data_IF_143901737693
#
_entry.id   IF_143901737693
#
_cell.length_a   1.000
_cell.length_b   1.000
_cell.length_c   1.000
_cell.angle_alpha   90.00
_cell.angle_beta   90.00
_cell.angle_gamma   90.00
#
_symmetry.space_group_name_H-M   'P 1'
#
loop_
_entity.id
_entity.type
_entity.pdbx_description
1 polymer ?
#
# COMPACT_ATOMS: atom_id res chain seq x y z
N UNK A 1 19.91 -40.02 54.06
CA UNK A 1 18.45 -39.44 53.16
C UNK A 1 19.02 -37.72 52.94
N UNK A 2 19.68 -37.94 51.79
CA UNK A 2 19.99 -36.78 51.09
C UNK A 2 19.70 -36.14 50.26
N UNK A 3 18.77 -34.80 50.61
CA UNK A 3 17.78 -33.69 49.86
C UNK A 3 18.48 -33.57 48.51
N UNK A 4 18.09 -33.50 47.25
CA UNK A 4 18.78 -33.02 46.00
C UNK A 4 17.91 -31.68 45.73
N UNK A 5 18.51 -30.67 45.84
CA UNK A 5 17.94 -29.32 45.80
C UNK A 5 18.04 -29.40 44.33
N UNK A 6 16.93 -29.19 43.57
CA UNK A 6 17.04 -28.42 42.03
C UNK A 6 16.98 -27.17 42.19
N UNK A 7 18.00 -26.58 41.39
CA UNK A 7 18.36 -24.86 40.78
C UNK A 7 17.03 -24.38 40.17
N UNK A 8 16.30 -23.65 40.81
CA UNK A 8 15.20 -22.56 40.22
C UNK A 8 15.67 -22.52 38.65
N UNK A 9 15.35 -22.89 37.70
CA UNK A 9 15.87 -22.43 36.52
C UNK A 9 15.23 -20.53 36.41
N UNK A 10 16.65 -20.19 36.27
CA UNK A 10 15.77 -18.45 35.85
C UNK A 10 15.05 -18.41 34.83
N UNK A 11 13.96 -18.26 34.38
CA UNK A 11 13.06 -17.71 33.06
C UNK A 11 13.42 -16.49 32.47
N UNK A 12 14.50 -16.73 31.81
CA UNK A 12 15.27 -15.59 30.71
C UNK A 12 14.06 -15.17 30.24
N UNK A 13 13.58 -13.80 30.72
CA UNK A 13 12.52 -13.19 29.73
C UNK A 13 12.64 -12.58 28.25
N UNK A 14 12.82 -13.57 27.48
CA UNK A 14 13.41 -13.02 25.74
C UNK A 14 12.20 -12.15 25.54
N UNK A 15 13.16 -10.87 25.26
CA UNK A 15 12.55 -9.28 24.89
C UNK A 15 11.43 -9.87 23.49
N UNK A 16 10.56 -9.49 23.87
CA UNK A 16 9.43 -9.58 22.59
C UNK A 16 9.92 -9.36 21.69
N UNK A 17 9.92 -10.52 20.55
CA UNK A 17 10.59 -11.04 19.35
C UNK A 17 9.55 -9.44 18.23
N UNK A 18 10.51 -8.71 18.19
CA UNK A 18 10.27 -7.42 16.96
C UNK A 18 9.34 -8.22 15.69
N UNK A 19 8.38 -8.00 15.78
CA UNK A 19 7.34 -8.31 14.65
C UNK A 19 8.11 -8.67 13.46
N UNK A 20 7.82 -9.32 12.35
CA UNK A 20 8.55 -9.37 11.45
C UNK A 20 8.51 -8.01 10.17
N UNK A 21 6.88 -7.69 10.37
CA UNK A 21 6.47 -6.69 9.61
C UNK A 21 6.94 -5.61 10.12
N UNK A 22 7.22 -5.46 10.94
CA UNK A 22 8.02 -4.06 11.71
C UNK A 22 9.41 -3.90 11.04
N UNK A 23 9.82 -4.62 10.84
CA UNK A 23 11.34 -4.49 10.44
C UNK A 23 11.11 -4.54 8.64
N UNK A 24 10.39 -4.83 7.65
CA UNK A 24 9.84 -4.79 6.64
C UNK A 24 9.33 -3.61 6.55
N UNK A 25 8.67 -2.45 7.69
CA UNK A 25 7.91 -1.69 7.46
C UNK A 25 8.85 -0.68 7.82
N UNK A 26 9.75 -0.58 8.50
CA UNK A 26 10.73 0.51 9.03
C UNK A 26 12.08 0.17 7.66
N UNK A 27 12.04 -0.65 7.15
CA UNK A 27 12.87 -0.84 6.05
C UNK A 27 11.99 -0.11 4.40
N UNK A 28 10.86 -0.27 4.55
CA UNK A 28 10.41 0.69 3.52
C UNK A 28 10.56 2.11 3.65
N UNK A 29 10.33 2.32 5.25
CA UNK A 29 10.71 4.01 5.31
C UNK A 29 12.02 4.10 5.34
N UNK A 30 12.79 3.45 5.21
CA UNK A 30 14.28 3.96 4.70
C UNK A 30 14.62 3.81 3.63
N UNK A 31 14.11 3.13 2.77
CA UNK A 31 14.18 3.51 1.34
C UNK A 31 13.63 4.51 0.67
N UNK A 32 12.08 4.50 0.89
CA UNK A 32 11.95 6.15 0.89
C UNK A 32 12.63 7.41 1.18
N UNK A 33 13.40 7.24 2.35
CA UNK A 33 14.58 8.14 2.33
C UNK A 33 15.39 8.39 1.77
N UNK A 34 16.38 6.92 1.72
CA UNK A 34 17.56 6.92 0.51
C UNK A 34 16.75 7.09 -1.02
N UNK A 35 15.83 7.24 -1.35
CA UNK A 35 15.35 7.58 -2.83
C UNK A 35 15.10 9.33 -2.74
N UNK A 36 15.10 9.94 -1.46
CA UNK A 36 14.63 11.59 -1.35
C UNK A 36 13.27 11.88 -2.01
N UNK A 37 12.51 10.13 -1.68
CA UNK A 37 11.04 10.09 -1.86
C UNK A 37 10.36 10.75 -0.87
N UNK A 38 10.61 11.28 0.20
CA UNK A 38 9.87 11.47 1.34
C UNK A 38 8.75 12.78 1.39
N UNK A 39 9.25 13.95 -0.09
CA UNK A 39 8.46 15.38 0.01
C UNK A 39 8.22 15.11 -1.27
N UNK A 40 7.37 14.07 -1.92
CA UNK A 40 7.23 14.42 -3.71
C UNK A 40 6.12 15.87 -3.95
N UNK A 41 6.41 16.28 -5.10
CA UNK A 41 5.80 17.15 -5.69
C UNK A 41 4.44 16.91 -5.44
N UNK A 42 4.32 15.86 -5.97
CA UNK A 42 2.45 14.88 -5.95
C UNK A 42 2.91 13.56 -5.87
N UNK A 43 1.88 12.80 -5.19
CA UNK A 43 1.84 11.23 -5.52
C UNK A 43 0.65 10.79 -6.04
N UNK A 44 0.82 9.82 -6.95
CA UNK A 44 -0.17 9.01 -7.56
C UNK A 44 -0.98 8.03 -6.48
N UNK A 45 -2.29 8.36 -6.32
CA UNK A 45 -2.84 7.69 -5.27
C UNK A 45 -4.29 6.55 -5.98
N UNK A 46 -4.19 5.21 -5.97
CA UNK A 46 -4.56 4.28 -6.30
C UNK A 46 -5.07 2.94 -5.84
N UNK A 47 -6.08 2.39 -5.78
CA UNK A 47 -6.64 1.06 -5.05
C UNK A 47 -6.34 0.23 -6.02
N UNK A 48 -6.33 -1.04 -5.47
CA UNK A 48 -6.54 -2.60 -6.29
C UNK A 48 -7.06 -3.73 -5.28
N UNK A 49 -7.85 -4.11 -6.12
CA UNK A 49 -8.01 -5.71 -6.00
C UNK A 49 -6.85 -6.70 -5.45
N UNK A 50 -6.92 -6.91 -3.98
CA UNK A 50 -5.93 -7.95 -3.27
C UNK A 50 -6.74 -9.19 -3.68
N UNK A 51 -7.06 -10.04 -4.18
CA UNK A 51 -7.94 -11.71 -3.72
C UNK A 51 -6.73 -12.58 -3.36
N UNK A 52 -7.69 -13.33 -2.26
CA UNK A 52 -6.76 -14.35 -2.00
C UNK A 52 -7.25 -15.65 -2.06
N UNK A 53 -9.08 -15.65 -2.33
CA UNK A 53 -9.43 -16.54 -2.71
C UNK A 53 -10.65 -16.55 -3.90
N UNK A 54 -10.97 -17.52 -4.84
CA UNK A 54 -12.35 -17.15 -5.25
C UNK A 54 -13.35 -17.10 -4.73
N UNK A 55 -14.37 -16.54 -4.72
CA UNK A 55 -15.76 -15.80 -4.07
C UNK A 55 -16.76 -17.50 -3.81
N UNK A 56 -16.49 -18.37 -4.75
CA UNK A 56 -17.18 -19.63 -4.11
C UNK A 56 -16.60 -20.43 -2.80
N UNK A 57 -15.41 -20.16 -2.73
CA UNK A 57 -14.85 -20.53 -1.31
C UNK A 57 -14.84 -20.04 -0.29
N UNK A 58 -15.77 -18.94 -0.41
CA UNK A 58 -15.97 -17.97 0.87
C UNK A 58 -16.11 -18.75 2.46
N UNK A 59 -15.17 -17.93 2.99
CA UNK A 59 -15.74 -18.25 4.74
C UNK A 59 -14.29 -19.35 5.15
N UNK A 60 -14.00 -20.10 4.04
CA UNK A 60 -12.78 -21.21 4.86
C UNK A 60 -11.58 -20.96 4.36
N UNK A 61 -10.70 -21.55 5.07
CA UNK A 61 -9.81 -21.95 5.00
C UNK A 61 -8.56 -20.51 5.36
N UNK A 62 -7.81 -19.89 4.26
CA UNK A 62 -6.65 -18.43 5.29
C UNK A 62 -7.64 -17.50 5.03
N UNK A 63 -7.02 -16.70 6.38
CA UNK A 63 -7.98 -15.52 6.45
C UNK A 63 -9.80 -15.13 6.59
N UNK A 64 -10.57 -16.70 6.67
CA UNK A 64 -11.80 -16.50 7.07
C UNK A 64 -11.94 -15.69 7.97
N UNK A 65 -13.05 -14.85 7.76
CA UNK A 65 -13.59 -13.81 8.72
C UNK A 65 -12.87 -12.75 9.19
N UNK A 66 -11.80 -12.78 8.28
CA UNK A 66 -10.60 -11.47 7.90
C UNK A 66 -11.34 -10.86 6.35
N UNK A 67 -11.21 -11.76 5.61
CA UNK A 67 -11.15 -11.00 4.55
C UNK A 67 -12.87 -11.07 3.72
N UNK A 68 -13.29 -10.06 2.77
CA UNK A 68 -14.78 -9.77 2.46
C UNK A 68 -14.28 -9.86 1.20
N UNK A 69 -15.89 -10.28 0.65
CA UNK A 69 -16.39 -9.87 -0.83
C UNK A 69 -16.18 -9.02 -1.32
N UNK A 70 -15.46 -8.27 -2.40
CA UNK A 70 -15.46 -7.15 -3.15
C UNK A 70 -15.44 -7.31 -4.23
N UNK A 71 -15.64 -6.17 -5.46
CA UNK A 71 -15.86 -6.65 -7.22
C UNK A 71 -15.10 -5.27 -7.65
N UNK A 72 -14.82 -6.19 -8.85
CA UNK A 72 -13.42 -4.98 -9.75
C UNK A 72 -13.41 -5.37 -11.10
N UNK A 73 -13.32 -4.04 -11.47
CA UNK A 73 -13.52 -4.82 -13.15
C UNK A 73 -12.76 -5.70 -14.22
N UNK A 74 -11.49 -5.53 -13.27
CA UNK A 74 -10.93 -6.88 -13.86
C UNK A 74 -10.94 -8.13 -13.60
N UNK A 75 -11.09 -8.31 -12.41
CA UNK A 75 -11.37 -9.67 -11.77
C UNK A 75 -13.09 -10.17 -11.48
N UNK A 76 -13.92 -9.34 -11.43
CA UNK A 76 -15.67 -9.72 -11.43
C UNK A 76 -15.18 -9.49 -9.42
N UNK A 77 -16.59 -10.48 -8.79
CA UNK A 77 -16.80 -10.86 -7.88
C UNK A 77 -15.27 -11.35 -7.22
N UNK A 78 -14.88 -11.40 -5.87
CA UNK A 78 -13.82 -12.09 -5.40
C UNK A 78 -14.08 -12.01 -3.67
N UNK A 79 -13.26 -12.91 -3.12
CA UNK A 79 -12.84 -12.54 -1.50
C UNK A 79 -11.04 -12.26 -1.12
N UNK A 80 -10.86 -11.32 -0.52
CA UNK A 80 -9.51 -10.57 -0.15
C UNK A 80 -10.10 -9.29 0.61
N UNK A 81 -9.15 -9.04 -0.43
CA UNK A 81 -8.85 -6.84 0.76
C UNK A 81 -8.59 -6.04 -0.68
N UNK A 82 -9.10 -4.89 -0.26
CA UNK A 82 -8.47 -3.42 -1.52
C UNK A 82 -7.10 -3.21 -0.69
N UNK A 83 -6.13 -3.23 -1.83
CA UNK A 83 -4.88 -2.78 -1.59
C UNK A 83 -4.55 -0.45 -1.94
N UNK A 84 -4.45 0.20 -0.98
CA UNK A 84 -4.17 1.40 -1.63
C UNK A 84 -2.33 1.54 -1.43
N UNK A 85 -2.28 1.98 -2.55
CA UNK A 85 -0.88 2.76 -2.38
C UNK A 85 -0.93 3.86 -3.01
N UNK A 86 0.38 4.72 -2.06
CA UNK A 86 0.88 5.74 -3.11
C UNK A 86 1.93 6.03 -3.13
N UNK A 87 2.50 6.55 -4.44
CA UNK A 87 3.36 6.73 -5.46
C UNK A 87 4.09 8.15 -5.70
N UNK A 88 5.44 8.14 -5.55
CA UNK A 88 5.71 9.56 -6.18
C UNK A 88 6.11 9.05 -7.62
N UNK A 89 6.35 10.53 -7.93
CA UNK A 89 6.79 10.84 -9.66
C UNK A 89 7.55 9.91 -10.42
N UNK A 90 8.59 9.66 -9.70
CA UNK A 90 9.51 8.26 -10.15
C UNK A 90 8.91 7.07 -9.84
N UNK A 91 7.88 6.79 -9.48
CA UNK A 91 7.72 5.14 -9.27
C UNK A 91 7.85 4.20 -7.66
N UNK A 92 8.65 5.27 -7.37
CA UNK A 92 8.75 4.98 -5.09
C UNK A 92 7.24 4.72 -4.84
N UNK A 93 7.02 3.96 -3.90
CA UNK A 93 5.63 3.47 -3.44
C UNK A 93 6.03 3.96 -1.85
N UNK A 94 5.75 5.13 -1.73
CA UNK A 94 5.99 5.89 -0.95
C UNK A 94 4.56 5.81 0.99
N UNK A 95 4.18 4.88 0.42
CA UNK A 95 3.23 4.06 1.56
C UNK A 95 1.86 3.70 0.97
N UNK A 96 1.37 2.52 1.87
CA UNK A 96 0.67 1.88 1.78
C UNK A 96 -0.68 1.38 2.78
N UNK A 97 -1.52 0.98 2.57
CA UNK A 97 -2.70 0.65 3.58
C UNK A 97 -3.64 -0.68 2.89
N UNK A 98 -3.98 -1.57 3.62
CA UNK A 98 -5.25 -2.92 2.70
C UNK A 98 -6.48 -2.70 4.12
N UNK A 99 -7.39 -2.78 3.61
CA UNK A 99 -8.92 -3.37 4.14
C UNK A 99 -9.97 -4.79 3.82
N UNK A 100 -10.39 -5.22 4.56
CA UNK A 100 -11.48 -5.68 3.53
C UNK A 100 -12.12 -5.77 2.33
N UNK A 101 -12.26 -6.55 1.08
CA UNK A 101 -12.65 -5.70 -0.39
C UNK A 101 -13.59 -5.33 0.18
N UNK A 102 -14.63 -5.47 0.96
CA UNK A 102 -15.73 -4.45 1.16
C UNK A 102 -15.68 -3.24 1.45
N UNK A 103 -14.72 -2.26 1.85
CA UNK A 103 -14.26 -1.47 2.17
C UNK A 103 -14.13 -0.17 1.19
N UNK A 104 -14.99 0.72 1.18
CA UNK A 104 -14.93 2.01 0.04
C UNK A 104 -13.92 2.06 0.08
N UNK A 105 -12.96 2.60 -1.11
CA UNK A 105 -11.98 3.73 -1.43
C UNK A 105 -11.90 4.73 -0.57
N UNK A 106 -12.90 5.28 -0.47
CA UNK A 106 -12.97 6.68 0.29
C UNK A 106 -12.61 6.68 1.94
N UNK A 107 -12.81 5.11 2.27
CA UNK A 107 -13.00 4.85 3.73
C UNK A 107 -11.51 4.46 4.01
N UNK A 108 -11.04 3.98 3.00
CA UNK A 108 -9.67 3.05 2.81
C UNK A 108 -8.74 4.15 2.91
N UNK A 109 -9.06 5.60 1.88
CA UNK A 109 -8.23 6.62 1.64
C UNK A 109 -8.47 7.42 3.28
N UNK A 110 -9.06 7.54 3.68
CA UNK A 110 -9.07 8.08 5.37
C UNK A 110 -8.25 7.51 6.04
N UNK A 111 -8.34 6.32 5.79
CA UNK A 111 -7.58 4.87 6.68
C UNK A 111 -5.76 5.96 6.86
N UNK A 112 -5.72 5.41 5.58
CA UNK A 112 -4.37 6.16 5.29
C UNK A 112 -3.71 7.41 4.95
N UNK A 113 -4.80 8.39 4.88
CA UNK A 113 -4.14 10.09 5.22
C UNK A 113 -4.28 10.04 6.84
N UNK A 114 -5.26 9.47 7.31
CA UNK A 114 -5.32 9.16 9.46
C UNK A 114 -4.21 8.60 9.70
N UNK A 115 -3.41 7.60 9.52
CA UNK A 115 -2.16 7.04 9.33
C UNK A 115 -1.12 7.96 8.88
N UNK A 116 -1.08 8.03 7.94
CA UNK A 116 0.27 9.37 7.87
C UNK A 116 0.48 10.84 8.68
N UNK A 117 -1.21 11.10 8.57
CA UNK A 117 -0.79 12.32 9.77
C UNK A 117 -0.56 12.02 11.04
N UNK A 118 -1.22 10.72 12.03
CA UNK A 118 -0.63 10.73 13.11
C UNK A 118 0.02 9.11 13.00
N UNK A 119 1.39 8.94 12.53
CA UNK A 119 2.13 7.63 12.50
C UNK A 119 2.13 6.43 13.35
N UNK A 120 0.99 5.76 13.12
CA UNK A 120 0.51 4.08 14.33
C UNK A 120 1.31 3.43 13.47
N UNK A 121 1.89 2.52 14.55
CA UNK A 121 3.11 0.87 14.54
C UNK A 121 1.61 0.20 13.51
N UNK A 122 0.99 0.18 13.40
CA UNK A 122 -0.52 -0.46 13.38
C UNK A 122 -0.67 -0.55 11.63
N UNK A 123 -0.53 0.30 11.02
CA UNK A 123 -0.04 0.76 9.68
C UNK A 123 1.04 1.04 9.12
N UNK A 124 1.57 1.09 7.92
CA UNK A 124 2.87 1.64 6.98
C UNK A 124 2.41 2.84 6.63
N UNK A 125 2.54 4.02 6.98
CA UNK A 125 2.07 5.46 6.47
C UNK A 125 3.88 5.91 6.57
N UNK A 126 4.51 6.53 5.01
CA UNK A 126 5.62 6.94 4.87
C UNK A 126 5.32 8.60 4.36
N UNK A 127 5.79 9.65 5.20
CA UNK A 127 5.85 11.05 4.64
C UNK A 127 4.67 11.35 5.16
N UNK A 128 4.21 12.93 5.11
CA UNK A 128 3.20 14.07 5.75
C UNK A 128 2.39 13.66 4.77
N UNK A 129 1.23 13.99 5.47
CA UNK A 129 -0.01 13.98 5.09
C UNK A 129 0.08 15.23 3.76
N UNK A 130 0.47 16.31 4.84
CA UNK A 130 0.54 17.59 3.84
C UNK A 130 1.70 17.63 2.97
N UNK A 131 2.34 16.39 2.50
CA UNK A 131 4.05 16.53 1.55
C UNK A 131 3.49 17.16 0.26
N UNK A 132 2.39 17.38 -0.36
CA UNK A 132 2.30 17.41 -1.35
C UNK A 132 0.72 17.23 -2.01
N UNK A 133 0.10 17.35 -3.19
CA UNK A 133 -1.69 16.52 -3.71
C UNK A 133 -1.86 15.48 -3.77
N UNK A 134 -2.67 15.03 -3.68
CA UNK A 134 -2.83 13.53 -4.37
C UNK A 134 -3.91 13.50 -5.21
N UNK A 135 -2.40 13.05 -6.51
CA UNK A 135 -3.73 12.67 -7.44
C UNK A 135 -4.34 11.10 -7.50
N UNK A 136 -5.65 10.85 -7.61
CA UNK A 136 -6.32 9.85 -7.65
C UNK A 136 -7.35 9.78 -8.85
N UNK A 137 -8.04 8.88 -8.90
CA UNK A 137 -9.15 8.47 -9.79
C UNK A 137 -10.81 8.96 -9.48
N UNK A 138 -11.51 9.05 -10.47
CA UNK A 138 -12.76 9.66 -9.78
C UNK A 138 -13.55 8.99 -8.76
N UNK A 139 -13.25 7.94 -8.25
CA UNK A 139 -13.43 7.06 -7.31
C UNK A 139 -13.89 7.76 -5.83
N UNK A 140 -12.45 8.62 -5.86
CA UNK A 140 -12.14 9.42 -5.22
C UNK A 140 -12.19 10.49 -4.59
N UNK A 141 -13.93 11.05 -5.89
CA UNK A 141 -14.63 11.99 -5.31
C UNK A 141 -15.93 11.79 -4.62
N UNK A 142 -15.78 13.65 -3.81
CA UNK A 142 -16.53 13.83 -3.10
C UNK A 142 -16.49 15.22 -2.46
N UNK A 143 -17.32 16.19 -2.59
CA UNK A 143 -16.96 17.41 -2.09
C UNK A 143 -17.05 17.88 -0.34
N UNK A 144 -17.81 16.32 0.29
CA UNK A 144 -17.37 16.70 1.72
C UNK A 144 -16.23 15.35 2.10
N UNK A 145 -15.95 14.75 1.51
CA UNK A 145 -14.71 13.84 1.80
C UNK A 145 -13.55 15.03 1.47
N UNK A 146 -13.26 15.38 0.13
CA UNK A 146 -12.01 16.30 0.39
C UNK A 146 -12.01 17.24 1.71
N UNK A 147 -12.74 18.05 1.67
CA UNK A 147 -12.91 18.72 2.83
C UNK A 147 -12.51 18.33 3.99
N UNK A 148 -12.86 17.12 4.90
CA UNK A 148 -12.84 16.79 5.55
C UNK A 148 -11.56 16.06 5.78
N UNK A 149 -10.87 15.59 4.43
CA UNK A 149 -9.52 14.98 3.89
C UNK A 149 -8.64 16.56 4.52
N UNK A 150 -8.90 17.03 3.92
CA UNK A 150 -8.18 18.55 4.35
C UNK A 150 -8.03 19.01 5.27
N UNK A 151 -9.08 19.86 6.22
CA UNK A 151 -9.19 19.56 7.25
C UNK A 151 -8.45 18.93 8.46
N UNK A 152 -8.76 17.51 8.44
CA UNK A 152 -8.90 16.72 9.28
C UNK A 152 -6.93 15.49 9.54
N UNK A 153 -6.41 15.83 7.52
CA UNK A 153 -5.78 15.31 7.99
C UNK A 153 -4.39 15.99 6.92
N UNK A 154 -4.87 17.40 6.68
CA UNK A 154 -3.93 17.92 5.39
C UNK A 154 -3.88 17.21 3.62
N UNK A 155 -4.59 16.35 3.80
CA UNK A 155 -4.68 15.81 2.69
C UNK A 155 -5.45 16.24 1.20
N UNK A 156 -4.86 16.88 0.42
CA UNK A 156 -5.48 17.79 -0.37
C UNK A 156 -5.24 16.59 -2.21
N UNK A 157 -6.60 15.89 -1.76
CA UNK A 157 -6.83 14.83 -2.79
C UNK A 157 -7.40 15.85 -4.10
N UNK A 158 -6.67 15.79 -5.33
CA UNK A 158 -7.12 15.96 -6.77
C UNK A 158 -7.82 14.66 -7.47
N UNK A 159 -8.64 14.53 -8.20
CA UNK A 159 -9.43 13.85 -8.49
C UNK A 159 -10.47 14.23 -10.21
N UNK A 160 -10.39 13.81 -11.35
CA UNK A 160 -11.07 13.98 -12.31
C UNK A 160 -12.61 14.21 -12.04
N UNK A 161 -13.06 15.01 -12.47
CA UNK A 161 -14.82 15.14 -11.94
C UNK A 161 -15.26 13.77 -12.85
N UNK A 162 -16.77 13.26 -12.34
CA UNK A 162 -17.31 12.13 -13.24
C UNK A 162 -17.63 12.69 -14.66
N UNK A 163 -18.26 11.57 -15.32
CA UNK A 163 -18.68 11.86 -16.56
C UNK A 163 -19.96 12.65 -16.43
N UNK A 164 -20.66 12.45 -15.56
CA UNK A 164 -22.08 12.80 -15.17
C UNK A 164 -22.20 14.17 -14.52
N UNK A 165 -20.85 14.53 -14.36
CA UNK A 165 -20.43 16.01 -13.20
C UNK A 165 -21.24 17.35 -14.00
N UNK A 166 -21.66 17.99 -13.31
CA UNK A 166 -22.21 19.13 -13.72
C UNK A 166 -21.14 20.46 -13.31
N UNK A 167 -20.01 19.98 -13.05
CA UNK A 167 -18.83 20.83 -12.91
C UNK A 167 -18.15 21.29 -14.30
N UNK A 168 -17.26 21.70 -13.98
CA UNK A 168 -16.38 22.31 -15.36
C UNK A 168 -15.40 21.01 -15.96
N UNK A 169 -15.77 21.01 -16.80
CA UNK A 169 -15.11 19.59 -17.74
C UNK A 169 -13.59 20.26 -17.52
N UNK A 170 -12.61 19.67 -17.41
CA UNK A 170 -11.09 19.91 -17.62
C UNK A 170 -10.70 19.80 -19.10
N UNK A 171 -9.57 20.89 -19.11
CA UNK A 171 -8.97 20.38 -20.54
C UNK A 171 -8.59 19.47 -21.18
N UNK A 172 -8.42 19.11 -22.51
CA UNK A 172 -7.69 18.07 -23.08
C UNK A 172 -6.18 17.68 -22.24
N UNK A 173 -5.20 18.37 -22.33
CA UNK A 173 -3.84 18.43 -21.52
C UNK A 173 -4.33 18.30 -20.33
N UNK A 174 -4.91 18.53 -19.77
CA UNK A 174 -4.83 18.48 -18.04
C UNK A 174 -5.73 16.85 -17.72
N UNK A 175 -6.33 16.17 -18.55
CA UNK A 175 -6.88 14.96 -18.41
C UNK A 175 -6.10 14.07 -19.14
N UNK A 176 -5.08 14.42 -20.22
CA UNK A 176 -4.00 13.44 -20.01
C UNK A 176 -2.94 13.49 -19.52
N UNK A 177 -2.65 14.99 -18.43
CA UNK A 177 -1.82 14.61 -17.80
C UNK A 177 -1.79 13.38 -16.15
N UNK A 178 -3.31 13.68 -15.99
CA UNK A 178 -3.62 13.07 -14.86
C UNK A 178 -3.70 11.95 -15.33
N UNK A 179 -4.13 11.72 -16.61
CA UNK A 179 -4.20 9.93 -17.12
C UNK A 179 -2.53 9.15 -17.08
N UNK A 180 -1.27 9.86 -17.03
CA UNK A 180 0.04 9.87 -17.18
C UNK A 180 0.51 9.51 -15.71
N UNK A 181 -0.01 10.50 -14.71
CA UNK A 181 0.09 10.47 -13.50
C UNK A 181 -0.17 8.81 -13.13
N UNK A 182 -1.43 8.77 -13.34
CA UNK A 182 -2.22 7.58 -12.51
C UNK A 182 -1.11 6.11 -13.43
N UNK A 183 -0.54 6.01 -14.41
CA UNK A 183 0.06 5.00 -15.20
C UNK A 183 1.25 4.49 -14.37
N UNK A 184 1.62 5.96 -13.56
CA UNK A 184 2.88 5.21 -12.46
C UNK A 184 2.24 4.36 -11.44
N UNK A 185 1.18 4.59 -10.72
CA UNK A 185 1.07 3.56 -10.20
C UNK A 185 0.06 1.96 -10.29
N UNK A 186 -0.55 2.57 -12.14
CA UNK A 186 -0.31 1.34 -12.25
C UNK A 186 0.56 -0.02 -12.44
N UNK A 187 1.61 0.97 -12.95
CA UNK A 187 2.56 0.32 -13.25
C UNK A 187 3.09 -0.27 -11.55
N UNK A 188 3.21 0.13 -10.75
CA UNK A 188 3.32 -0.31 -9.41
C UNK A 188 3.11 -1.60 -9.04
N UNK A 189 1.52 -1.51 -9.38
CA UNK A 189 0.73 -2.57 -8.96
C UNK A 189 1.15 -3.98 -9.95
N UNK A 190 1.56 -3.47 -11.22
CA UNK A 190 1.49 -4.78 -12.07
C UNK A 190 2.96 -5.37 -11.66
N UNK A 191 3.88 -4.50 -11.13
CA UNK A 191 5.16 -4.88 -10.42
C UNK A 191 5.03 -5.48 -9.46
N UNK A 192 4.21 -5.28 -8.36
CA UNK A 192 3.63 -5.70 -7.10
C UNK A 192 2.99 -7.71 -7.48
N UNK A 193 2.35 -7.19 -8.28
CA UNK A 193 1.47 -8.71 -8.95
C UNK A 193 1.72 -9.72 -9.06
N UNK A 194 2.95 -9.04 -10.48
CA UNK A 194 3.00 -10.25 -11.44
C UNK A 194 4.67 -10.20 -11.04
N UNK A 195 5.87 -9.21 -11.10
CA UNK A 195 6.53 -9.34 -10.87
C UNK A 195 7.14 -10.48 -9.56
N UNK A 196 6.68 -9.15 -8.21
CA UNK A 196 7.17 -10.06 -7.31
C UNK A 196 5.99 -11.37 -6.75
N UNK A 197 5.16 -11.14 -7.76
CA UNK A 197 3.96 -12.24 -7.27
C UNK A 197 3.00 -12.01 -5.93
N UNK A 198 2.48 -11.22 -5.73
CA UNK A 198 1.73 -10.50 -4.41
C UNK A 198 0.64 -11.72 -4.91
N UNK A 199 0.06 -11.80 -6.16
CA UNK A 199 -1.29 -12.98 -6.26
C UNK A 199 -0.80 -14.39 -5.79
N UNK A 200 0.27 -14.63 -5.71
CA UNK A 200 0.88 -16.16 -5.09
C UNK A 200 0.71 -16.47 -3.83
N UNK A 201 0.64 -15.01 -3.04
CA UNK A 201 0.72 -15.26 -1.84
C UNK A 201 -0.55 -15.95 -1.10
N UNK A 202 -0.33 -16.59 0.23
CA UNK A 202 -1.32 -17.30 0.74
C UNK A 202 -0.92 -17.63 2.17
N UNK A 203 -1.11 -16.36 3.16
CA UNK A 203 -1.18 -15.93 4.32
C UNK A 203 -1.99 -16.64 4.92
N UNK A 204 -1.89 -17.53 6.30
CA UNK A 204 -2.64 -17.87 6.92
C UNK A 204 -3.64 -17.02 8.09
N UNK A 205 -2.46 -15.82 8.51
CA UNK A 205 -3.25 -14.91 9.25
C UNK A 205 -2.62 -13.32 8.65
N UNK A 206 -3.82 -12.12 9.08
CA UNK A 206 -3.80 -11.17 9.26
C UNK A 206 -2.04 -10.17 8.97
N UNK A 207 -1.22 -10.84 10.11
CA UNK A 207 0.06 -10.32 10.44
C UNK A 207 1.45 -10.91 9.40
N UNK A 208 0.76 -12.12 8.92
CA UNK A 208 1.69 -12.65 7.74
C UNK A 208 1.25 -12.02 6.14
N UNK A 209 0.32 -11.87 5.55
CA UNK A 209 -0.03 -10.78 4.93
C UNK A 209 0.65 -9.51 4.95
N UNK A 210 0.39 -8.81 5.96
CA UNK A 210 1.23 -7.95 6.09
C UNK A 210 2.76 -7.67 6.53
N UNK A 211 3.30 -8.52 6.52
CA UNK A 211 4.86 -9.25 6.74
C UNK A 211 5.06 -9.08 4.81
N UNK A 212 4.42 -9.86 4.10
CA UNK A 212 4.77 -10.16 2.88
C UNK A 212 4.13 -9.10 2.02
N UNK A 213 3.28 -8.38 2.24
CA UNK A 213 2.93 -7.36 1.71
C UNK A 213 3.93 -6.04 1.62
N UNK A 214 4.63 -5.79 2.63
CA UNK A 214 5.43 -4.87 3.33
C UNK A 214 6.83 -5.53 2.61
N UNK A 215 7.19 -6.91 2.42
CA UNK A 215 8.60 -6.98 1.93
C UNK A 215 8.27 -7.05 0.31
N UNK A 216 7.37 -7.16 -0.54
CA UNK A 216 7.05 -6.56 -1.96
C UNK A 216 7.07 -5.38 -2.01
N UNK A 217 6.43 -4.53 -1.04
CA UNK A 217 6.69 -3.05 -1.38
C UNK A 217 8.41 -2.38 -1.40
N UNK A 218 8.97 -3.52 -0.15
CA UNK A 218 10.35 -3.12 -0.35
C UNK A 218 11.65 -3.36 -1.09
N UNK A 219 11.11 -5.07 -1.40
CA UNK A 219 11.34 -5.40 -2.70
C UNK A 219 11.49 -4.18 -4.18
N UNK A 220 10.40 -3.49 -4.20
CA UNK A 220 10.26 -3.01 -5.30
C UNK A 220 10.90 -1.48 -4.75
N UNK A 221 11.04 -0.96 -3.90
CA UNK A 221 11.99 0.08 -4.27
C UNK A 221 13.32 -0.44 -3.59
N UNK A 222 13.26 -1.51 -3.10
CA UNK A 222 15.09 -1.59 -3.54
C UNK A 222 15.54 -2.20 -4.76
N UNK A 223 14.29 -2.60 -5.64
CA UNK A 223 14.99 -2.52 -7.14
C UNK A 223 15.36 -1.04 -7.84
N UNK A 224 14.85 -0.18 -7.62
CA UNK A 224 15.04 1.30 -7.48
C UNK A 224 15.75 1.45 -7.41
N UNK A 225 16.28 1.81 -5.72
CA UNK A 225 17.87 1.82 -5.50
C UNK A 225 18.71 1.60 -6.08
N UNK A 226 18.54 0.10 -6.55
CA UNK A 226 19.52 -1.07 -6.66
C UNK A 226 20.12 -0.36 -8.56
N UNK A 227 19.18 -0.20 -9.75
CA UNK A 227 18.99 0.40 -10.54
C UNK A 227 19.38 1.69 -10.86
N UNK A 228 19.12 2.77 -9.71
CA UNK A 228 20.43 4.15 -9.56
C UNK A 228 21.40 3.61 -9.33
N UNK A 229 22.06 2.91 -8.18
CA UNK A 229 23.39 2.72 -7.80
C UNK A 229 24.16 1.99 -9.43
N UNK A 230 23.18 1.39 -10.05
CA UNK A 230 24.15 0.80 -11.19
C UNK A 230 23.49 1.55 -12.21
N UNK A 231 23.19 2.80 -12.41
CA UNK A 231 23.23 3.64 -13.44
C UNK A 231 21.91 3.32 -14.56
N UNK A 232 20.90 2.46 -14.18
CA UNK A 232 19.92 1.49 -15.50
C UNK A 232 18.91 2.78 -14.91
N UNK A 233 17.83 2.60 -15.74
CA UNK A 233 16.64 3.18 -16.02
C UNK A 233 15.68 2.37 -14.68
N UNK A 234 14.96 3.22 -13.68
CA UNK A 234 14.66 2.96 -12.38
C UNK A 234 13.55 1.80 -12.75
N UNK A 235 12.96 1.95 -12.94
CA UNK A 235 11.61 1.00 -12.93
C UNK A 235 11.97 -0.41 -13.91
N UNK A 236 13.45 -0.61 -14.64
CA UNK A 236 13.60 -1.94 -15.53
C UNK A 236 14.24 -3.09 -14.62
N UNK A 237 13.10 -3.97 -14.16
CA UNK A 237 13.46 -4.81 -13.11
C UNK A 237 14.04 -5.92 -13.72
N UNK A 238 13.73 -6.39 -14.94
CA UNK A 238 13.80 -7.58 -15.71
C UNK A 238 15.23 -8.39 -15.72
N UNK A 239 16.21 -7.20 -15.92
CA UNK A 239 17.53 -7.55 -15.92
C UNK A 239 18.17 -7.49 -14.50
N UNK A 240 17.40 -7.24 -13.40
CA UNK A 240 18.25 -7.69 -11.85
C UNK A 240 17.40 -8.98 -11.23
N UNK A 241 16.38 -9.48 -12.24
CA UNK A 241 15.96 -10.72 -11.25
C UNK A 241 16.15 -11.76 -12.53
N UNK A 242 16.54 -11.58 -13.42
CA UNK A 242 17.03 -12.53 -14.17
C UNK A 242 16.11 -13.07 -15.00
N UNK A 243 15.05 -12.73 -15.17
CA UNK A 243 13.70 -13.45 -16.23
C UNK A 243 13.99 -12.74 -17.72
#
# INVERSE_FOLDING_TARGET
MQRFSHPARSLAVQPPRALPHAALEAFVVHLVAVLDAQRPPYEALDSSAMPIRDCKRRGHGWLAGRADIGWSNSLGWYEGFSLLTATDPTGVITGFCFAAASTADQQLAETFFATRARPNRRLISVGSAGAGPYIADKGFEGAENYLRWLESFGAHVIHPPKRNSRKKRWSKRLRRWIASIRQIVENAYEKLFNTFGLWRERPHELEGLRARLAARVALHNFCIWLNDQLGRPRLTFADLLGW
#
